data_IF_757450572213
#
_entry.id   IF_757450572213
#
_cell.length_a   1.000
_cell.length_b   1.000
_cell.length_c   1.000
_cell.angle_alpha   90.00
_cell.angle_beta   90.00
_cell.angle_gamma   90.00
#
_symmetry.space_group_name_H-M   'P 1'
#
loop_
_entity.id
_entity.type
_entity.pdbx_description
1 polymer ?
#
# COMPACT_ATOMS: atom_id res chain seq x y z
N UNK A 1 29.47 25.00 10.29
CA UNK A 1 28.34 24.32 10.34
C UNK A 1 28.05 23.59 11.90
N UNK A 2 26.49 23.79 11.95
CA UNK A 2 26.05 23.39 13.50
C UNK A 2 26.30 22.03 13.77
N UNK A 3 26.74 21.42 14.58
CA UNK A 3 26.28 19.57 14.85
C UNK A 3 25.15 19.55 15.22
N UNK A 4 24.40 18.21 14.58
CA UNK A 4 23.51 17.64 14.21
C UNK A 4 23.34 17.36 15.72
N UNK A 5 21.82 17.39 16.41
CA UNK A 5 21.74 16.84 17.83
C UNK A 5 21.19 15.47 17.77
N UNK A 6 21.62 14.78 18.85
CA UNK A 6 21.20 13.12 19.14
C UNK A 6 20.11 12.63 18.24
N UNK A 7 19.04 13.67 18.62
CA UNK A 7 17.48 13.58 17.98
C UNK A 7 17.71 13.60 16.41
N UNK A 8 18.15 14.37 15.83
CA UNK A 8 18.20 14.83 14.67
C UNK A 8 19.03 14.15 13.63
N UNK A 9 20.01 13.13 14.34
CA UNK A 9 20.61 12.36 13.98
C UNK A 9 20.02 11.05 13.86
N UNK A 10 19.34 10.84 14.70
CA UNK A 10 18.22 9.56 15.02
C UNK A 10 17.10 9.68 13.53
N UNK A 11 16.37 10.79 13.67
CA UNK A 11 15.88 10.89 12.89
C UNK A 11 16.18 10.66 11.25
N UNK A 12 17.33 11.29 10.84
CA UNK A 12 18.09 10.59 10.22
C UNK A 12 18.66 9.45 9.90
N UNK A 13 18.80 8.85 10.73
CA UNK A 13 19.37 7.47 10.36
C UNK A 13 18.13 6.68 9.95
N UNK A 14 16.54 6.63 10.85
CA UNK A 14 15.60 5.93 10.94
C UNK A 14 15.26 6.38 10.04
N UNK A 15 15.33 7.38 8.90
CA UNK A 15 14.67 8.44 7.56
C UNK A 15 15.30 7.34 6.47
N UNK A 16 16.57 7.43 6.72
CA UNK A 16 17.42 6.73 5.71
C UNK A 16 17.42 5.03 5.56
N UNK A 17 16.94 4.37 6.88
CA UNK A 17 16.60 3.05 6.83
C UNK A 17 15.54 2.56 6.12
N UNK A 18 14.11 3.73 6.56
CA UNK A 18 13.32 3.08 5.97
C UNK A 18 13.11 3.28 4.56
N UNK A 19 14.12 3.96 3.80
CA UNK A 19 14.59 4.16 2.57
C UNK A 19 15.12 3.22 1.82
N UNK A 20 15.76 2.45 2.89
CA UNK A 20 17.01 1.53 2.18
C UNK A 20 15.78 0.46 2.27
N UNK A 21 15.02 0.30 3.39
CA UNK A 21 14.15 -0.74 3.26
C UNK A 21 12.78 -0.97 1.88
N UNK A 22 12.64 -0.04 1.58
CA UNK A 22 11.89 0.41 0.83
C UNK A 22 12.34 -0.19 -0.53
N UNK A 23 13.54 0.30 -0.70
CA UNK A 23 14.47 0.25 -2.13
C UNK A 23 14.53 -1.23 -2.30
N UNK A 24 15.08 -2.34 -1.50
CA UNK A 24 15.24 -3.61 -1.08
C UNK A 24 13.99 -4.44 -1.55
N UNK A 25 12.86 -3.89 -1.11
CA UNK A 25 11.56 -4.54 -1.14
C UNK A 25 10.93 -4.21 -2.70
N UNK A 26 10.95 -3.42 -3.39
CA UNK A 26 10.77 -2.68 -4.64
C UNK A 26 11.32 -3.82 -5.62
N UNK A 27 13.09 -3.85 -5.44
CA UNK A 27 13.76 -4.36 -6.00
C UNK A 27 13.46 -6.20 -6.18
N UNK A 28 13.34 -6.55 -5.16
CA UNK A 28 12.77 -8.09 -4.78
C UNK A 28 11.58 -8.56 -5.11
N UNK A 29 10.43 -7.39 -5.47
CA UNK A 29 8.96 -7.41 -6.17
C UNK A 29 9.29 -7.49 -7.49
N UNK A 30 10.34 -6.39 -8.14
CA UNK A 30 10.12 -6.02 -9.20
C UNK A 30 11.52 -7.73 -10.29
N UNK A 31 12.31 -7.95 -9.09
CA UNK A 31 13.01 -9.37 -9.97
C UNK A 31 12.26 -10.30 -9.60
N UNK A 32 10.98 -10.38 -9.28
CA UNK A 32 10.49 -11.61 -8.82
C UNK A 32 9.22 -11.62 -9.21
N UNK A 33 8.15 -10.62 -9.71
CA UNK A 33 6.98 -10.17 -9.38
C UNK A 33 5.72 -11.40 -9.06
N UNK A 34 5.97 -12.44 -10.01
CA UNK A 34 5.15 -13.67 -9.81
C UNK A 34 5.18 -14.47 -8.79
N UNK A 35 5.92 -13.96 -7.49
CA UNK A 35 6.38 -14.47 -6.06
C UNK A 35 5.25 -13.04 -5.31
N UNK A 36 4.75 -12.48 -5.89
CA UNK A 36 3.98 -11.30 -4.75
C UNK A 36 2.56 -11.45 -5.86
N UNK A 37 2.68 -11.08 -7.43
CA UNK A 37 0.98 -11.15 -8.02
C UNK A 37 0.94 -11.99 -8.83
N UNK A 38 1.61 -13.47 -8.38
CA UNK A 38 0.97 -14.45 -9.16
C UNK A 38 1.27 -14.65 -10.72
N UNK A 39 0.62 -15.14 -11.68
CA UNK A 39 0.81 -14.75 -13.26
C UNK A 39 1.74 -13.78 -13.96
N UNK A 40 2.40 -13.50 -14.30
CA UNK A 40 2.86 -12.56 -15.08
C UNK A 40 1.35 -12.53 -16.46
N UNK A 41 1.35 -11.01 -16.70
CA UNK A 41 0.85 -10.38 -17.89
C UNK A 41 -0.85 -9.86 -16.98
N UNK A 42 -1.84 -10.27 -18.07
CA UNK A 42 -3.26 -9.96 -17.49
C UNK A 42 -3.46 -10.65 -15.86
N UNK A 43 -3.40 -11.82 -15.68
CA UNK A 43 -3.30 -12.39 -14.48
C UNK A 43 -3.07 -11.72 -13.15
N UNK A 44 -1.71 -11.20 -13.44
CA UNK A 44 -0.99 -10.41 -12.14
C UNK A 44 -1.54 -9.42 -12.13
N UNK A 45 -1.71 -8.82 -13.31
CA UNK A 45 -2.58 -7.28 -13.75
C UNK A 45 -4.02 -6.91 -12.39
N UNK A 46 -4.49 -8.36 -13.09
CA UNK A 46 -6.12 -8.76 -12.00
C UNK A 46 -6.15 -8.37 -11.16
N UNK A 47 -4.76 -9.15 -10.35
CA UNK A 47 -4.39 -9.21 -9.03
C UNK A 47 -3.75 -8.24 -8.35
N UNK A 48 -3.39 -7.35 -9.18
CA UNK A 48 -3.19 -6.49 -8.79
C UNK A 48 -4.28 -4.86 -8.19
N UNK A 49 -4.77 -5.22 -8.89
CA UNK A 49 -5.89 -4.31 -9.41
C UNK A 49 -7.30 -4.90 -7.91
N UNK A 50 -7.08 -5.55 -8.02
CA UNK A 50 -7.90 -7.18 -6.62
C UNK A 50 -7.64 -5.78 -5.53
N UNK A 51 -6.11 -6.23 -5.36
CA UNK A 51 -5.56 -6.01 -4.25
C UNK A 51 -5.78 -4.44 -3.65
N UNK A 52 -6.06 -3.54 -4.53
CA UNK A 52 -6.35 -2.27 -3.99
C UNK A 52 -7.55 -2.21 -3.96
N UNK A 53 -8.55 -2.58 -4.79
CA UNK A 53 -9.56 -2.76 -4.67
C UNK A 53 -10.64 -3.18 -3.76
N UNK A 54 -9.77 -4.34 -2.91
CA UNK A 54 -10.36 -5.13 -1.85
C UNK A 54 -10.01 -4.45 -0.55
N UNK A 55 -9.07 -3.22 -0.98
CA UNK A 55 -8.59 -2.77 0.51
C UNK A 55 -9.76 -1.54 1.01
N UNK A 56 -10.29 -0.85 -0.37
CA UNK A 56 -11.48 -0.19 -0.08
C UNK A 56 -12.84 -0.85 -0.05
N UNK A 57 -12.90 -2.54 -0.60
CA UNK A 57 -13.99 -3.29 -0.54
C UNK A 57 -14.74 -3.51 1.47
N UNK A 58 -12.88 -3.99 2.05
CA UNK A 58 -12.94 -4.53 3.35
C UNK A 58 -13.55 -2.74 4.06
N UNK A 59 -13.29 -2.05 3.68
CA UNK A 59 -13.92 -0.92 4.41
C UNK A 59 -15.44 -0.88 4.15
N UNK A 60 -15.92 -0.55 3.08
CA UNK A 60 -17.36 -0.40 2.75
C UNK A 60 -18.56 -1.78 3.21
N UNK A 61 -17.70 -2.66 3.31
CA UNK A 61 -18.80 -3.62 3.50
C UNK A 61 -18.84 -3.91 4.53
N UNK A 62 -18.04 -3.56 5.99
CA UNK A 62 -18.00 -2.76 7.30
C UNK A 62 -19.14 -2.04 7.80
N UNK A 63 -20.63 -2.93 8.14
CA UNK A 63 -21.53 -2.17 8.68
C UNK A 63 -21.31 -0.95 9.80
N UNK A 64 -20.21 -1.26 10.43
CA UNK A 64 -19.78 -0.16 11.43
C UNK A 64 -18.56 0.82 11.17
N UNK A 65 -18.76 1.02 9.89
CA UNK A 65 -17.73 2.06 9.48
C UNK A 65 -17.95 2.90 8.60
N UNK A 66 -18.50 4.08 8.18
CA UNK A 66 -19.19 5.16 7.22
C UNK A 66 -18.90 4.39 5.87
N UNK A 67 -19.34 4.32 5.00
CA UNK A 67 -18.66 4.29 3.56
C UNK A 67 -19.67 3.43 2.64
N UNK A 68 -20.53 3.64 1.70
CA UNK A 68 -21.60 2.59 1.07
C UNK A 68 -21.18 2.48 -0.77
N UNK A 69 -19.99 3.06 -1.17
CA UNK A 69 -19.73 2.65 -2.55
C UNK A 69 -18.69 3.00 -3.04
N UNK A 70 -17.89 1.81 -3.71
CA UNK A 70 -16.73 2.22 -4.24
C UNK A 70 -16.53 2.31 -5.69
N UNK A 71 -15.59 2.89 -6.39
CA UNK A 71 -15.64 3.10 -7.79
C UNK A 71 -14.03 2.30 -8.52
N UNK A 72 -14.38 1.68 -9.58
CA UNK A 72 -13.58 1.61 -10.61
C UNK A 72 -13.01 1.85 -11.65
N UNK A 73 -11.81 2.49 -11.77
CA UNK A 73 -12.02 3.30 -13.15
C UNK A 73 -10.77 2.26 -14.15
N UNK A 74 -10.10 2.09 -15.03
CA UNK A 74 -9.25 1.45 -15.84
C UNK A 74 -9.21 2.50 -17.14
N UNK A 75 -8.21 3.16 -17.18
CA UNK A 75 -7.86 3.63 -18.80
C UNK A 75 -6.71 2.36 -19.71
N UNK A 76 -6.99 2.04 -20.27
CA UNK A 76 -5.63 0.81 -21.18
C UNK A 76 -4.58 1.37 -21.92
N UNK A 77 -5.35 2.72 -22.48
CA UNK A 77 -4.29 3.98 -23.21
C UNK A 77 -3.38 4.15 -22.16
N UNK A 78 -3.45 4.68 -21.17
CA UNK A 78 -2.33 5.05 -20.42
C UNK A 78 -2.12 3.82 -19.45
N UNK A 79 -2.40 2.54 -18.98
CA UNK A 79 -2.35 1.72 -18.55
C UNK A 79 -2.65 2.92 -16.42
N UNK A 80 -3.64 3.67 -16.60
CA UNK A 80 -4.34 4.14 -15.28
C UNK A 80 -5.13 3.28 -14.76
N UNK A 81 -4.96 3.18 -13.56
CA UNK A 81 -6.65 2.23 -12.04
C UNK A 81 -6.61 3.49 -11.33
N UNK A 82 -7.42 3.63 -11.66
CA UNK A 82 -7.90 4.62 -10.65
C UNK A 82 -8.91 3.66 -9.45
N UNK A 83 -8.74 3.50 -7.98
CA UNK A 83 -9.69 3.07 -7.60
C UNK A 83 -10.03 4.28 -6.20
N UNK A 84 -11.22 4.70 -5.81
CA UNK A 84 -12.16 5.62 -4.68
C UNK A 84 -13.14 4.93 -4.18
N UNK A 85 -13.28 5.32 -2.95
CA UNK A 85 -14.41 5.05 -1.86
C UNK A 85 -14.77 6.25 -1.41
N UNK A 86 -15.54 6.19 -0.43
CA UNK A 86 -16.01 7.29 0.85
C UNK A 86 -16.00 6.36 2.07
N UNK A 87 -15.08 5.44 2.21
CA UNK A 87 -14.96 5.22 3.97
C UNK A 87 -14.33 6.33 4.58
N UNK A 88 -13.59 6.25 4.94
CA UNK A 88 -13.07 6.53 6.73
C UNK A 88 -11.75 7.02 6.23
N UNK A 89 -11.34 7.07 4.83
CA UNK A 89 -10.31 6.64 4.69
C UNK A 89 -8.58 6.15 5.38
N UNK A 90 -7.72 6.41 5.18
CA UNK A 90 -6.48 5.66 5.78
C UNK A 90 -5.93 7.45 6.41
N UNK A 91 -5.44 7.43 7.79
CA UNK A 91 -4.63 8.54 8.64
C UNK A 91 -3.65 8.72 7.85
N UNK A 92 -3.52 10.10 7.20
CA UNK A 92 -1.89 10.59 7.17
C UNK A 92 -0.96 10.18 6.85
N UNK A 93 -0.93 9.84 8.82
CA UNK A 93 0.53 9.40 9.11
C UNK A 93 0.89 7.93 8.87
N UNK A 94 0.06 7.30 8.37
CA UNK A 94 -0.45 5.35 8.38
C UNK A 94 0.19 5.81 6.86
N UNK A 95 -0.16 6.16 6.03
CA UNK A 95 -0.19 6.19 4.08
C UNK A 95 1.24 5.56 3.67
N UNK A 96 2.17 6.45 4.28
CA UNK A 96 3.27 6.01 3.87
C UNK A 96 3.69 4.68 4.74
N UNK A 97 3.37 4.46 5.45
CA UNK A 97 3.84 2.93 6.51
C UNK A 97 3.18 1.58 5.89
N UNK A 98 1.96 2.04 5.44
CA UNK A 98 0.86 1.29 4.76
C UNK A 98 1.48 0.64 3.64
N UNK A 99 1.90 2.06 2.76
CA UNK A 99 2.75 1.20 1.52
C UNK A 99 3.74 0.82 1.50
N UNK A 100 4.75 1.24 2.20
CA UNK A 100 6.34 1.17 2.24
C UNK A 100 7.29 -0.04 3.25
N UNK A 101 6.33 -0.46 4.26
CA UNK A 101 6.72 -1.32 5.47
C UNK A 101 6.19 -3.00 5.37
N UNK A 102 7.15 -3.38 4.72
CA UNK A 102 6.87 -5.57 4.92
C UNK A 102 6.61 -5.73 6.56
N UNK A 103 5.61 -6.39 6.75
CA UNK A 103 5.05 -6.84 7.50
C UNK A 103 4.58 -6.31 8.80
N UNK A 104 3.72 -5.24 8.27
CA UNK A 104 2.37 -4.80 8.93
C UNK A 104 1.57 -5.81 9.07
N UNK A 105 2.11 -6.40 10.48
CA UNK A 105 1.22 -7.53 11.15
C UNK A 105 -0.38 -6.81 11.48
N UNK A 106 -1.19 -7.65 10.73
CA UNK A 106 -2.55 -7.15 11.06
C UNK A 106 -3.03 -7.42 12.62
N UNK A 107 -2.54 -8.45 13.26
CA UNK A 107 -2.71 -8.76 14.85
C UNK A 107 -2.01 -8.18 16.20
N UNK A 108 -1.64 -6.85 16.30
CA UNK A 108 -1.69 -5.98 17.18
C UNK A 108 -1.92 -5.08 17.59
N UNK A 109 -3.02 -4.07 16.72
CA UNK A 109 -3.23 -2.95 17.30
C UNK A 109 -4.82 -3.44 16.17
N UNK A 110 -5.82 -3.78 16.77
CA UNK A 110 -7.04 -3.39 15.83
C UNK A 110 -7.75 -2.16 15.89
N UNK A 111 -7.78 -1.44 14.63
CA UNK A 111 -7.92 -0.47 13.92
C UNK A 111 -8.67 -0.55 12.82
N UNK A 112 -9.93 0.11 12.85
CA UNK A 112 -10.94 0.08 11.82
C UNK A 112 -10.70 0.24 10.41
N UNK A 113 -9.01 0.21 9.94
CA UNK A 113 -8.66 0.27 8.62
C UNK A 113 -7.93 -0.92 8.37
N UNK A 114 -7.75 -1.67 9.44
CA UNK A 114 -6.85 -2.73 9.41
C UNK A 114 -7.50 -3.86 9.09
N UNK A 115 -8.60 -4.14 8.84
CA UNK A 115 -9.62 -4.97 8.35
C UNK A 115 -9.17 -5.73 6.75
N UNK A 116 -8.42 -5.57 6.31
CA UNK A 116 -7.83 -5.75 5.01
C UNK A 116 -7.67 -7.38 4.91
N UNK A 117 -8.58 -8.17 4.00
CA UNK A 117 -8.69 -9.44 3.42
C UNK A 117 -7.23 -10.33 2.68
N UNK A 118 -6.48 -9.16 2.58
CA UNK A 118 -4.87 -9.84 2.15
C UNK A 118 -4.41 -10.34 3.46
N UNK A 119 -4.15 -11.34 3.54
CA UNK A 119 -3.88 -12.65 4.52
C UNK A 119 -2.31 -11.89 4.79
N UNK A 120 -1.57 -11.37 4.26
CA UNK A 120 0.15 -10.89 4.42
C UNK A 120 0.42 -9.58 4.59
N UNK A 121 -0.80 -8.30 3.90
CA UNK A 121 -0.29 -6.85 3.94
C UNK A 121 0.34 -6.94 3.03
N UNK A 122 0.96 -7.66 1.87
CA UNK A 122 1.72 -7.20 0.75
C UNK A 122 1.16 -6.88 -0.51
N UNK A 123 -0.04 -7.30 -0.72
CA UNK A 123 -0.42 -7.29 -1.75
C UNK A 123 -0.43 -5.19 -2.59
N UNK A 124 -1.19 -4.53 -1.81
CA UNK A 124 -1.04 -2.76 -2.07
C UNK A 124 0.30 -2.78 -1.96
N UNK A 125 1.58 -3.34 -1.33
CA UNK A 125 3.26 -2.72 -1.58
C UNK A 125 3.67 -3.00 -2.50
N UNK A 126 3.17 -4.24 -3.11
CA UNK A 126 3.56 -5.03 -4.38
C UNK A 126 2.92 -4.26 -5.40
N UNK A 127 1.52 -3.64 -5.54
CA UNK A 127 1.58 -3.01 -6.59
C UNK A 127 1.94 -1.35 -6.20
N UNK A 128 2.31 -1.21 -5.73
CA UNK A 128 3.31 0.65 -5.70
C UNK A 128 4.42 -0.18 -5.93
N UNK A 129 5.35 -1.30 -5.28
CA UNK A 129 6.49 -1.72 -6.02
C UNK A 129 6.42 -1.78 -7.67
N UNK A 130 5.40 -2.44 -8.39
CA UNK A 130 5.52 -2.64 -9.83
C UNK A 130 4.74 -1.73 -10.18
N UNK A 131 3.96 -0.42 -9.59
CA UNK A 131 3.66 0.98 -10.63
C UNK A 131 4.88 1.74 -10.80
N UNK A 132 4.58 2.70 -12.36
CA UNK A 132 5.48 3.56 -12.41
C UNK A 132 5.42 4.65 -11.26
N UNK A 133 4.07 5.04 -11.08
CA UNK A 133 3.52 6.22 -9.97
C UNK A 133 2.34 5.58 -9.23
N UNK A 134 2.40 5.72 -8.11
CA UNK A 134 1.13 5.54 -7.16
C UNK A 134 0.82 6.50 -6.57
N UNK A 135 -0.04 7.35 -6.50
CA UNK A 135 -1.34 8.06 -6.06
C UNK A 135 -1.87 8.00 -4.92
N UNK A 136 -1.69 8.66 -3.63
CA UNK A 136 -2.64 7.79 -2.79
C UNK A 136 -3.08 9.38 -1.88
N UNK A 137 -4.41 9.40 -1.60
CA UNK A 137 -5.58 10.84 -1.52
C UNK A 137 -6.18 10.00 -0.41
N UNK A 138 -6.42 10.63 0.62
CA UNK A 138 -7.11 10.32 1.99
C UNK A 138 -8.03 10.89 2.63
#
# INVERSE_FOLDING_TARGET
MAELTKEQQAAIDNYSSQIKTLKDFVTAVRTRPGMYIGPLGNGGFTNMCREVWQNSLDIVIDNKIPGDWISFFYDERTKEVIVEDNGIGIPHSDIIRILTTQHTSKNYDKKPYEYSSGQNGIGLKASNALSETMIVES
#
